data_IF_145538470849
#
_entry.id   IF_145538470849
#
_cell.length_a   1.000
_cell.length_b   1.000
_cell.length_c   1.000
_cell.angle_alpha   90.00
_cell.angle_beta   90.00
_cell.angle_gamma   90.00
#
_symmetry.space_group_name_H-M   'P 1'
#
loop_
_entity.id
_entity.type
_entity.pdbx_description
1 polymer ?
#
# COMPACT_ATOMS: atom_id res chain seq x y z
N UNK A 1 34.16 -26.25 22.55
CA UNK A 1 33.44 -25.18 22.91
C UNK A 1 31.87 -26.01 23.64
N UNK A 2 31.80 -25.57 25.27
CA UNK A 2 31.35 -26.76 26.04
C UNK A 2 29.76 -26.69 25.64
N UNK A 3 28.90 -27.41 25.27
CA UNK A 3 27.31 -27.67 25.24
C UNK A 3 26.89 -26.78 26.33
N UNK A 4 27.05 -26.74 27.55
CA UNK A 4 26.73 -25.64 28.11
C UNK A 4 26.59 -23.75 27.52
N UNK A 5 27.32 -23.33 26.69
CA UNK A 5 26.86 -22.68 26.10
C UNK A 5 25.74 -22.47 24.94
N UNK A 6 25.84 -23.63 24.30
CA UNK A 6 24.69 -23.70 23.18
C UNK A 6 23.64 -23.72 23.32
N UNK A 7 23.10 -24.89 24.85
CA UNK A 7 21.55 -24.66 25.44
C UNK A 7 21.82 -22.81 25.78
N UNK A 8 22.32 -22.03 26.07
CA UNK A 8 22.53 -20.88 26.48
C UNK A 8 21.73 -19.93 25.46
N UNK A 9 22.43 -20.09 24.11
CA UNK A 9 22.30 -19.25 23.44
C UNK A 9 21.09 -19.86 22.11
N UNK A 10 20.65 -21.02 22.47
CA UNK A 10 19.43 -21.34 21.89
C UNK A 10 18.05 -21.04 23.11
N UNK A 11 18.37 -20.88 24.28
CA UNK A 11 17.95 -20.76 25.20
C UNK A 11 17.17 -18.87 24.82
N UNK A 12 18.24 -18.18 24.20
CA UNK A 12 18.21 -16.65 24.18
C UNK A 12 17.46 -16.56 22.60
N UNK A 13 17.61 -16.96 21.72
CA UNK A 13 17.13 -17.10 20.57
C UNK A 13 15.66 -17.70 20.39
N UNK A 14 15.12 -18.43 21.27
CA UNK A 14 14.21 -19.27 21.65
C UNK A 14 13.32 -18.28 22.52
N UNK A 15 14.10 -17.35 23.56
CA UNK A 15 12.97 -15.97 24.08
C UNK A 15 12.97 -15.08 23.01
N UNK A 16 14.25 -14.44 22.70
CA UNK A 16 13.63 -13.42 21.46
C UNK A 16 12.99 -13.61 20.52
N UNK A 17 12.97 -15.25 19.91
CA UNK A 17 11.88 -15.75 19.03
C UNK A 17 10.13 -15.73 19.54
N UNK A 18 9.82 -15.85 20.41
CA UNK A 18 8.76 -16.05 21.44
C UNK A 18 8.27 -14.41 21.87
N UNK A 19 9.27 -13.41 21.87
CA UNK A 19 9.04 -12.16 22.31
C UNK A 19 8.64 -11.31 20.86
N UNK A 20 9.24 -11.59 19.79
CA UNK A 20 8.93 -11.08 18.67
C UNK A 20 7.57 -11.61 18.00
N UNK A 21 7.45 -12.95 18.38
CA UNK A 21 5.85 -13.63 17.80
C UNK A 21 4.72 -13.36 18.80
N UNK A 22 4.62 -12.60 19.73
CA UNK A 22 3.69 -12.26 20.88
C UNK A 22 3.93 -10.54 20.65
N UNK A 23 4.37 -9.65 20.20
CA UNK A 23 4.43 -8.74 19.72
C UNK A 23 3.52 -8.27 18.86
N UNK A 24 2.04 -7.41 18.90
CA UNK A 24 1.05 -7.40 19.32
C UNK A 24 0.89 -7.30 17.35
N UNK A 25 0.58 -8.43 17.10
CA UNK A 25 -0.33 -8.88 15.72
C UNK A 25 -1.25 -7.61 15.24
N UNK A 26 -1.10 -6.98 14.63
CA UNK A 26 -2.61 -5.20 14.50
C UNK A 26 -3.45 -6.13 14.49
N UNK A 27 -4.15 -5.61 15.73
CA UNK A 27 -5.88 -6.32 15.55
C UNK A 27 -6.30 -5.80 14.33
N UNK A 28 -6.10 -4.02 13.83
CA UNK A 28 -6.88 -3.59 12.99
C UNK A 28 -6.65 -4.19 11.46
N UNK A 29 -5.02 -4.81 10.92
CA UNK A 29 -4.86 -5.57 10.21
C UNK A 29 -5.60 -6.87 9.88
N UNK A 30 -5.59 -7.46 10.62
CA UNK A 30 -5.92 -8.69 11.28
C UNK A 30 -7.81 -8.95 10.69
N UNK A 31 -8.40 -7.74 11.50
CA UNK A 31 -9.90 -7.57 11.14
C UNK A 31 -10.04 -6.99 9.57
N UNK A 32 -9.46 -5.94 9.40
CA UNK A 32 -9.62 -5.74 7.59
C UNK A 32 -9.38 -7.01 7.19
N UNK A 33 -8.57 -7.81 6.91
CA UNK A 33 -8.11 -8.99 5.61
C UNK A 33 -9.50 -10.18 6.49
N UNK A 34 -9.98 -10.19 7.12
CA UNK A 34 -11.50 -11.28 7.98
C UNK A 34 -12.38 -10.59 7.01
N UNK A 35 -12.55 -9.55 6.99
CA UNK A 35 -13.49 -8.76 6.05
C UNK A 35 -13.48 -9.18 4.05
N UNK A 36 -12.07 -9.03 3.69
CA UNK A 36 -11.81 -8.98 2.75
C UNK A 36 -12.13 -10.61 2.88
N UNK A 37 -11.49 -11.43 3.33
CA UNK A 37 -11.70 -12.69 3.43
C UNK A 37 -13.47 -13.36 3.47
N UNK A 38 -14.06 -12.76 4.21
CA UNK A 38 -15.40 -12.82 4.33
C UNK A 38 -16.08 -12.31 2.75
N UNK A 39 -15.69 -11.58 1.97
CA UNK A 39 -15.91 -10.62 0.67
C UNK A 39 -16.18 -11.64 -0.08
N UNK A 40 -14.74 -12.11 -0.59
CA UNK A 40 -14.38 -12.95 -1.32
C UNK A 40 -15.09 -14.33 -1.32
N UNK A 41 -15.32 -15.52 0.04
CA UNK A 41 -16.01 -16.70 0.22
C UNK A 41 -17.71 -16.56 0.36
N UNK A 42 -17.90 -15.39 0.27
CA UNK A 42 -19.67 -14.63 0.45
C UNK A 42 -20.24 -14.60 -0.46
N UNK A 43 -19.47 -13.70 -1.13
CA UNK A 43 -20.13 -13.11 -2.72
C UNK A 43 -20.23 -14.52 -3.72
N UNK A 44 -21.38 -13.70 -4.52
CA UNK A 44 -21.85 -14.54 -5.29
C UNK A 44 -21.03 -15.22 -6.49
N UNK A 45 -20.46 -13.81 -6.98
CA UNK A 45 -19.25 -13.66 -7.99
C UNK A 45 -18.12 -14.01 -7.48
N UNK A 46 -17.09 -14.62 -8.61
CA UNK A 46 -15.75 -14.33 -8.12
C UNK A 46 -15.26 -12.72 -8.36
N UNK A 47 -14.20 -11.76 -6.85
CA UNK A 47 -14.25 -10.89 -6.84
C UNK A 47 -12.45 -10.97 -6.79
N UNK A 48 -12.18 -9.75 -8.03
CA UNK A 48 -10.89 -9.28 -8.28
C UNK A 48 -10.34 -8.60 -6.46
N UNK A 49 -9.68 -9.72 -5.83
CA UNK A 49 -8.67 -9.13 -4.82
C UNK A 49 -8.37 -7.80 -4.80
N UNK A 50 -7.25 -7.81 -5.60
CA UNK A 50 -6.59 -6.29 -5.97
C UNK A 50 -7.21 -5.25 -6.66
N UNK A 51 -8.59 -5.61 -6.93
CA UNK A 51 -9.48 -4.05 -7.59
C UNK A 51 -10.51 -4.00 -6.45
N UNK A 52 -10.56 -4.87 -5.18
CA UNK A 52 -11.61 -4.24 -4.60
C UNK A 52 -10.43 -4.00 -2.87
N UNK A 53 -8.81 -4.04 -2.90
CA UNK A 53 -8.12 -3.17 -2.27
C UNK A 53 -7.50 -2.04 -2.65
N UNK A 54 -8.04 -1.66 -3.97
CA UNK A 54 -7.40 -0.69 -4.31
C UNK A 54 -8.84 0.38 -4.12
N UNK A 55 -9.93 -0.25 -4.28
CA UNK A 55 -11.37 0.29 -3.98
C UNK A 55 -11.63 0.71 -2.32
N UNK A 56 -11.09 -0.35 -1.83
CA UNK A 56 -11.26 0.17 0.47
C UNK A 56 -9.82 1.44 0.25
N UNK A 57 -8.94 1.25 -0.30
CA UNK A 57 -8.44 2.25 -0.15
C UNK A 57 -8.43 3.68 -0.50
N UNK A 58 -9.15 3.66 -1.91
CA UNK A 58 -9.85 4.88 -2.39
C UNK A 58 -10.75 5.37 -1.25
N UNK A 59 -11.45 4.47 -0.81
CA UNK A 59 -12.57 5.09 0.17
C UNK A 59 -12.25 5.61 1.58
N UNK A 60 -10.88 4.96 1.73
CA UNK A 60 -9.96 5.36 2.91
C UNK A 60 -9.86 6.79 3.24
N UNK A 61 -9.27 7.23 1.78
CA UNK A 61 -8.73 8.58 1.24
C UNK A 61 -9.59 9.25 0.89
N UNK A 62 -10.82 8.77 0.87
CA UNK A 62 -11.80 10.17 0.37
C UNK A 62 -12.22 10.66 1.56
N UNK A 63 -11.80 9.89 2.99
CA UNK A 63 -12.85 10.47 3.75
C UNK A 63 -11.41 10.89 4.55
N UNK A 64 -9.98 10.94 4.07
CA UNK A 64 -9.24 11.89 5.12
C UNK A 64 -8.57 13.15 4.19
N UNK A 65 -9.24 13.77 2.98
CA UNK A 65 -8.65 14.72 2.54
C UNK A 65 -8.97 14.50 1.02
N UNK A 66 -9.50 15.89 0.76
CA UNK A 66 -9.90 15.72 -1.02
C UNK A 66 -8.56 15.70 -1.91
N UNK A 67 -7.09 16.22 -1.34
CA UNK A 67 -6.17 16.05 -2.16
C UNK A 67 -5.60 15.14 -1.57
N UNK A 68 -5.74 14.21 -1.26
CA UNK A 68 -4.94 12.14 -0.74
C UNK A 68 -5.24 11.97 -1.35
N UNK A 69 -5.06 10.96 -2.10
CA UNK A 69 -4.56 9.59 -2.99
C UNK A 69 -3.69 8.78 -3.71
N UNK A 70 -3.84 7.59 -3.58
CA UNK A 70 -3.01 6.51 -3.69
C UNK A 70 -2.23 6.17 -5.21
N UNK A 71 -1.35 6.21 -4.99
CA UNK A 71 -0.63 6.09 -6.63
C UNK A 71 -0.03 4.85 -6.74
N UNK A 72 -0.94 3.88 -8.10
CA UNK A 72 -0.75 3.25 -8.14
C UNK A 72 0.62 2.96 -8.86
N UNK A 73 1.00 1.27 -9.41
CA UNK A 73 2.26 0.86 -9.95
C UNK A 73 2.08 1.60 -11.51
N UNK A 74 0.76 1.84 -11.98
CA UNK A 74 0.95 2.29 -13.43
C UNK A 74 0.86 3.71 -13.21
N UNK A 75 0.61 4.58 -12.31
CA UNK A 75 0.52 5.94 -12.56
C UNK A 75 1.74 6.52 -11.79
N UNK A 76 2.58 5.47 -10.88
CA UNK A 76 3.77 6.21 -10.78
C UNK A 76 4.91 6.76 -11.90
N UNK A 77 5.06 6.21 -12.77
CA UNK A 77 6.03 6.65 -13.83
C UNK A 77 5.28 8.15 -14.43
N UNK A 78 4.00 8.15 -14.63
CA UNK A 78 3.92 9.59 -14.93
C UNK A 78 4.16 10.49 -13.56
N UNK A 79 3.65 10.41 -12.63
CA UNK A 79 3.72 11.31 -11.46
C UNK A 79 5.42 11.80 -11.38
N UNK A 80 6.24 10.27 -11.51
CA UNK A 80 7.80 10.96 -11.06
C UNK A 80 7.97 11.96 -12.60
N UNK A 81 7.43 11.86 -14.21
CA UNK A 81 7.40 12.34 -15.07
C UNK A 81 7.53 13.88 -14.97
N UNK A 82 5.99 13.87 -13.77
CA UNK A 82 5.47 15.61 -13.56
C UNK A 82 5.74 16.17 -12.57
N UNK A 83 7.05 15.41 -11.63
CA UNK A 83 7.47 16.27 -10.65
C UNK A 83 9.03 16.54 -11.05
N UNK A 84 9.42 15.59 -12.48
CA UNK A 84 10.54 15.88 -12.91
C UNK A 84 10.42 17.25 -13.73
N UNK A 85 9.42 17.57 -14.15
CA UNK A 85 9.40 19.03 -14.44
C UNK A 85 9.06 18.40 -16.24
N UNK A 86 9.35 16.76 -16.91
CA UNK A 86 9.45 16.46 -18.19
C UNK A 86 8.36 15.85 -18.56
N UNK A 87 7.65 17.49 -18.85
CA UNK A 87 6.38 17.38 -19.73
C UNK A 87 6.53 17.37 -21.53
N UNK A 88 6.76 16.24 -21.85
CA UNK A 88 6.92 16.06 -23.32
C UNK A 88 5.56 16.67 -24.18
N UNK A 89 5.54 17.95 -23.89
CA UNK A 89 4.42 18.59 -24.74
C UNK A 89 5.06 19.38 -26.12
N UNK A 90 4.20 19.19 -27.03
CA UNK A 90 4.62 20.35 -28.24
C UNK A 90 3.83 21.72 -28.22
N UNK A 91 5.11 22.20 -27.75
CA UNK A 91 4.96 24.21 -27.20
C UNK A 91 3.82 24.60 -28.66
N UNK A 92 2.60 24.75 -28.44
CA UNK A 92 1.60 25.35 -29.20
C UNK A 92 1.41 26.50 -27.85
N UNK A 93 1.95 27.57 -28.50
CA UNK A 93 1.84 28.84 -27.83
C UNK A 93 0.91 29.56 -29.33
N UNK A 94 -0.53 30.17 -29.15
CA UNK A 94 -1.13 30.27 -29.72
C UNK A 94 -1.17 31.49 -29.82
N UNK A 95 -0.66 32.38 -31.25
CA UNK A 95 -0.65 34.10 -31.36
C UNK A 95 -1.76 34.41 -31.87
N UNK A 96 -1.79 35.51 -30.41
CA UNK A 96 -2.54 36.24 -30.08
C UNK A 96 -2.71 37.15 -31.02
N UNK A 97 -4.21 36.90 -31.71
CA UNK A 97 -4.65 37.91 -33.11
C UNK A 97 -4.83 39.24 -32.92
N UNK A 98 -3.87 40.31 -33.24
CA UNK A 98 -4.38 42.02 -32.78
C UNK A 98 -6.11 42.08 -33.29
N UNK A 99 -7.08 42.16 -32.48
CA UNK A 99 -8.11 42.54 -32.59
C UNK A 99 -7.90 44.15 -33.37
N UNK A 100 -8.49 44.39 -34.95
CA UNK A 100 -8.35 45.46 -35.89
C UNK A 100 -9.97 46.52 -35.16
#
# INVERSE_FOLDING_TARGET
MPKRNLILLLATVATCLAAFAARERDAQGRRFGEVMSIIDRAYLEPVDADALFDAAIDAALSRLDEHSAFVRGEGRRELETALDQRFGGVGLERPRRPAT
#
